data_IF_095828732722
#
_entry.id   IF_095828732722
#
_cell.length_a   1.000
_cell.length_b   1.000
_cell.length_c   1.000
_cell.angle_alpha   90.00
_cell.angle_beta   90.00
_cell.angle_gamma   90.00
#
_symmetry.space_group_name_H-M   'P 1'
#
loop_
_entity.id
_entity.type
_entity.pdbx_description
1 polymer ?
#
# COMPACT_ATOMS: atom_id res chain seq x y z
N UNK A 1 5.95 43.31 38.81
CA UNK A 1 5.59 42.51 37.28
C UNK A 1 7.38 42.87 36.17
N UNK A 2 8.10 43.09 36.20
CA UNK A 2 9.49 43.18 35.72
C UNK A 2 10.20 41.61 36.06
N UNK A 3 10.19 41.26 37.06
CA UNK A 3 10.85 40.10 37.87
C UNK A 3 9.94 38.76 37.18
N UNK A 4 8.62 38.72 37.06
CA UNK A 4 7.80 37.64 36.73
C UNK A 4 8.27 37.58 35.21
N UNK A 5 8.03 38.61 34.70
CA UNK A 5 8.37 38.82 33.00
C UNK A 5 9.87 37.71 32.47
N UNK A 6 11.01 38.24 33.52
CA UNK A 6 12.32 37.73 33.40
C UNK A 6 12.47 36.14 33.63
N UNK A 7 11.62 35.53 34.50
CA UNK A 7 11.36 34.17 34.71
C UNK A 7 10.61 33.48 33.82
N UNK A 8 9.54 33.87 33.09
CA UNK A 8 8.87 33.56 31.73
C UNK A 8 9.53 33.52 30.97
N UNK A 9 10.43 34.59 30.50
CA UNK A 9 11.42 34.40 29.69
C UNK A 9 12.62 33.32 29.54
N UNK A 10 12.88 33.17 30.64
CA UNK A 10 13.92 32.07 31.15
C UNK A 10 13.46 30.83 30.91
N UNK A 11 12.30 30.21 30.66
CA UNK A 11 11.10 29.27 30.82
C UNK A 11 11.02 28.73 29.73
N UNK A 12 10.68 29.69 28.72
CA UNK A 12 10.84 29.33 27.34
C UNK A 12 12.09 29.42 26.67
N UNK A 13 13.14 30.11 26.97
CA UNK A 13 14.44 29.90 26.38
C UNK A 13 15.03 28.75 26.76
N UNK A 14 14.54 28.00 27.80
CA UNK A 14 15.27 26.86 28.56
C UNK A 14 13.93 25.35 27.25
N UNK A 15 13.03 25.92 27.49
CA UNK A 15 12.04 24.91 26.46
C UNK A 15 12.55 24.59 25.50
N UNK A 16 12.98 26.18 24.61
CA UNK A 16 13.24 26.01 22.88
C UNK A 16 14.70 25.20 23.07
N UNK A 17 15.88 25.59 23.72
CA UNK A 17 16.88 25.21 23.55
C UNK A 17 17.01 23.50 23.90
N UNK A 18 16.08 23.25 24.89
CA UNK A 18 15.31 21.44 24.96
C UNK A 18 14.98 20.99 23.59
N UNK A 19 13.93 21.60 23.55
CA UNK A 19 13.39 21.25 21.83
C UNK A 19 14.29 21.32 20.81
N UNK A 20 15.02 21.82 20.48
CA UNK A 20 16.33 21.96 19.61
C UNK A 20 17.33 20.97 19.87
N UNK A 21 17.84 20.16 21.16
CA UNK A 21 18.31 19.58 21.53
C UNK A 21 17.73 17.94 20.75
N UNK A 22 16.70 17.84 21.25
CA UNK A 22 15.73 16.71 20.84
C UNK A 22 15.80 16.48 19.05
N UNK A 23 15.72 17.70 18.50
CA UNK A 23 15.74 17.78 17.27
C UNK A 23 16.65 17.64 16.84
N UNK A 24 17.60 17.96 17.33
CA UNK A 24 18.91 17.52 16.48
C UNK A 24 19.42 16.13 17.16
N UNK A 25 18.99 15.55 18.05
CA UNK A 25 19.10 14.23 18.21
C UNK A 25 18.58 12.90 17.13
N UNK A 26 16.83 13.55 16.75
CA UNK A 26 16.32 12.82 15.81
C UNK A 26 16.98 13.33 14.72
N UNK A 27 17.95 14.15 13.82
CA UNK A 27 18.46 14.42 13.09
C UNK A 27 19.44 13.48 13.00
N UNK A 28 20.16 13.24 13.90
CA UNK A 28 21.53 11.67 13.86
C UNK A 28 21.02 10.63 13.56
N UNK A 29 20.19 10.88 14.51
CA UNK A 29 19.62 9.06 14.23
C UNK A 29 19.10 9.14 12.88
N UNK A 30 18.64 9.74 12.13
CA UNK A 30 17.96 9.49 10.30
C UNK A 30 19.24 9.74 9.73
N UNK A 31 20.45 10.75 9.90
CA UNK A 31 21.47 10.41 9.28
C UNK A 31 22.27 8.88 9.32
N UNK A 32 22.20 8.09 10.49
CA UNK A 32 22.86 7.50 11.10
C UNK A 32 22.18 5.95 10.17
N UNK A 33 20.69 5.87 10.06
CA UNK A 33 19.91 5.16 9.13
C UNK A 33 19.83 5.44 8.06
N UNK A 34 19.84 6.22 7.14
CA UNK A 34 20.11 6.47 5.93
C UNK A 34 21.83 6.30 5.44
N UNK A 35 23.05 6.27 6.16
CA UNK A 35 24.14 5.85 6.06
C UNK A 35 24.34 4.17 5.94
N UNK A 36 23.79 3.68 6.98
CA UNK A 36 23.42 2.33 7.21
C UNK A 36 22.91 1.72 5.59
N UNK A 37 21.28 2.40 5.61
CA UNK A 37 20.83 1.86 4.23
C UNK A 37 21.82 1.93 2.95
N UNK A 38 22.59 2.95 2.94
CA UNK A 38 23.95 3.43 1.66
C UNK A 38 24.61 2.25 1.91
N UNK A 39 25.20 1.50 2.72
CA UNK A 39 26.09 0.64 2.96
C UNK A 39 25.63 -0.81 2.88
N UNK A 40 24.34 -0.94 2.87
CA UNK A 40 23.15 -2.40 2.47
C UNK A 40 23.44 -2.19 1.10
N UNK A 41 22.83 -0.87 0.36
CA UNK A 41 23.07 -0.71 -0.96
C UNK A 41 24.59 -1.17 -1.68
N UNK A 42 25.61 -0.74 -0.77
CA UNK A 42 26.77 -1.12 -1.85
C UNK A 42 27.11 -2.55 -1.66
N UNK A 43 26.48 -3.24 -0.06
CA UNK A 43 26.85 -4.60 -0.02
C UNK A 43 26.19 -5.24 -1.64
N UNK A 44 24.59 -5.12 -1.31
CA UNK A 44 23.98 -5.70 -2.65
C UNK A 44 24.73 -5.40 -3.78
N UNK A 45 24.66 -4.19 -3.99
CA UNK A 45 25.99 -4.21 -5.33
C UNK A 45 26.84 -4.68 -5.59
N UNK A 46 27.57 -5.21 -4.60
CA UNK A 46 28.97 -5.75 -5.04
C UNK A 46 28.88 -7.30 -4.65
N UNK A 47 27.62 -7.50 -4.16
CA UNK A 47 27.15 -9.48 -4.41
C UNK A 47 27.07 -9.16 -5.82
N UNK A 48 25.97 -8.40 -6.79
CA UNK A 48 25.67 -8.59 -7.73
C UNK A 48 26.99 -8.37 -8.93
N UNK A 49 27.84 -7.48 -8.41
CA UNK A 49 29.64 -7.38 -9.48
C UNK A 49 29.78 -8.67 -9.29
N UNK A 50 30.36 -9.47 -8.32
CA UNK A 50 31.09 -10.79 -8.25
C UNK A 50 30.04 -11.78 -8.81
N UNK A 51 28.88 -11.89 -8.73
CA UNK A 51 28.09 -12.64 -9.66
C UNK A 51 28.04 -12.82 -10.87
N UNK A 52 28.02 -11.02 -11.55
CA UNK A 52 28.30 -11.10 -13.23
C UNK A 52 29.88 -11.15 -12.98
N UNK A 53 30.61 -11.23 -12.41
CA UNK A 53 32.24 -11.80 -12.97
C UNK A 53 32.49 -12.84 -12.95
N UNK A 54 31.34 -14.06 -12.03
CA UNK A 54 31.36 -15.32 -12.12
C UNK A 54 31.39 -16.09 -13.51
N UNK A 55 29.64 -15.16 -13.59
CA UNK A 55 28.91 -15.62 -15.00
C UNK A 55 30.15 -15.14 -15.88
N UNK A 56 30.50 -14.17 -15.96
CA UNK A 56 31.54 -14.12 -17.83
C UNK A 56 32.69 -14.99 -17.29
N UNK A 57 33.07 -15.38 -16.37
CA UNK A 57 34.31 -16.35 -16.40
C UNK A 57 33.95 -17.82 -16.72
N UNK A 58 32.48 -18.34 -16.22
CA UNK A 58 31.65 -19.10 -16.93
C UNK A 58 31.67 -19.07 -18.63
N UNK A 59 31.32 -18.21 -18.91
CA UNK A 59 31.16 -17.50 -20.04
C UNK A 59 32.22 -17.54 -21.19
N UNK A 60 33.21 -17.31 -20.86
CA UNK A 60 34.58 -17.74 -21.44
C UNK A 60 35.06 -18.92 -22.18
N UNK A 61 34.93 -19.96 -21.03
CA UNK A 61 34.99 -21.72 -21.07
C UNK A 61 34.20 -22.60 -22.15
N UNK A 62 33.06 -21.93 -23.08
CA UNK A 62 32.01 -22.58 -23.14
C UNK A 62 31.48 -22.35 -24.92
N UNK A 63 31.89 -21.18 -25.49
CA UNK A 63 31.43 -20.74 -26.33
C UNK A 63 29.89 -20.35 -26.52
N UNK A 64 29.31 -19.82 -24.71
CA UNK A 64 27.93 -19.64 -24.56
C UNK A 64 27.63 -18.39 -24.38
N UNK A 65 28.88 -17.07 -24.96
CA UNK A 65 28.99 -15.78 -25.10
C UNK A 65 28.13 -15.52 -25.53
N UNK A 66 26.54 -16.03 -26.90
CA UNK A 66 25.47 -15.21 -26.91
C UNK A 66 24.11 -15.57 -25.49
N UNK A 67 24.30 -16.60 -24.99
CA UNK A 67 23.25 -16.37 -23.96
C UNK A 67 23.50 -16.18 -22.55
N UNK A 68 25.02 -15.90 -22.29
CA UNK A 68 25.14 -14.92 -21.38
C UNK A 68 24.80 -13.11 -21.53
N UNK A 69 25.10 -12.68 -22.62
CA UNK A 69 24.77 -11.61 -23.20
C UNK A 69 23.20 -11.30 -22.66
N UNK A 70 22.49 -11.98 -23.66
CA UNK A 70 21.14 -11.98 -23.34
C UNK A 70 20.24 -11.94 -22.13
N UNK A 71 21.20 -13.08 -21.08
CA UNK A 71 20.76 -12.76 -19.58
C UNK A 71 21.54 -11.46 -19.07
N UNK A 72 22.68 -10.91 -19.22
CA UNK A 72 23.07 -9.84 -18.70
C UNK A 72 22.23 -8.77 -19.20
N UNK A 73 21.91 -8.70 -20.67
CA UNK A 73 21.14 -7.52 -21.17
C UNK A 73 19.59 -7.56 -20.60
N UNK A 74 19.17 -8.66 -20.58
CA UNK A 74 18.06 -9.07 -19.51
C UNK A 74 17.93 -8.11 -18.19
N UNK A 75 18.67 -8.65 -17.75
CA UNK A 75 18.80 -7.89 -16.34
C UNK A 75 19.44 -6.23 -16.42
N UNK A 76 19.95 -6.15 -17.19
CA UNK A 76 20.90 -4.62 -16.99
C UNK A 76 19.28 -4.08 -17.75
N UNK A 77 18.44 -4.55 -18.60
CA UNK A 77 17.31 -3.87 -19.03
C UNK A 77 16.26 -4.24 -17.89
N UNK A 78 16.39 -5.35 -17.06
CA UNK A 78 15.30 -4.51 -16.00
C UNK A 78 16.13 -3.78 -14.86
N UNK A 79 16.89 -3.56 -14.70
CA UNK A 79 17.49 -2.49 -13.87
C UNK A 79 17.51 -1.27 -14.40
N UNK A 80 17.89 -1.29 -15.79
CA UNK A 80 17.87 -0.05 -16.46
C UNK A 80 16.17 0.49 -16.37
N UNK A 81 14.86 -0.34 -16.78
CA UNK A 81 13.52 0.01 -16.50
C UNK A 81 13.31 0.57 -15.60
N UNK A 82 13.87 -0.32 -14.41
CA UNK A 82 13.29 -0.31 -13.32
C UNK A 82 13.88 1.88 -13.05
N UNK A 83 15.04 2.26 -13.68
CA UNK A 83 15.71 3.54 -13.61
C UNK A 83 15.05 4.61 -14.31
N UNK A 84 14.51 3.49 -15.62
CA UNK A 84 13.58 4.35 -16.46
C UNK A 84 12.24 5.09 -15.45
N UNK A 85 11.19 3.67 -15.38
CA UNK A 85 10.24 4.24 -14.34
C UNK A 85 10.38 4.91 -13.51
N UNK A 86 11.27 5.26 -12.42
CA UNK A 86 11.79 6.35 -11.43
C UNK A 86 12.11 7.75 -12.34
N UNK A 87 12.98 7.31 -13.36
CA UNK A 87 12.75 8.86 -14.32
C UNK A 87 11.51 9.29 -14.38
N UNK A 88 10.62 8.82 -15.35
CA UNK A 88 9.32 8.54 -15.91
C UNK A 88 8.33 8.78 -14.90
N UNK A 89 8.19 8.81 -13.81
CA UNK A 89 7.59 9.05 -12.38
C UNK A 89 7.99 10.49 -12.17
N UNK A 90 9.43 10.71 -12.18
CA UNK A 90 10.00 11.81 -11.40
C UNK A 90 9.39 13.67 -12.88
N UNK A 91 9.36 12.80 -14.35
CA UNK A 91 9.01 13.68 -15.62
C UNK A 91 7.51 13.97 -15.11
N UNK A 92 6.51 12.91 -14.81
CA UNK A 92 5.22 13.35 -14.66
C UNK A 92 4.54 13.81 -13.13
N UNK A 93 5.73 14.02 -12.11
CA UNK A 93 5.83 14.85 -11.45
C UNK A 93 6.14 16.10 -11.97
N UNK A 94 7.19 16.50 -12.69
CA UNK A 94 7.57 17.73 -13.18
C UNK A 94 6.14 18.55 -14.00
N UNK A 95 5.77 17.70 -14.71
CA UNK A 95 4.61 18.34 -15.49
C UNK A 95 3.16 18.64 -14.89
N UNK A 96 3.19 17.57 -13.46
CA UNK A 96 2.33 18.48 -12.15
C UNK A 96 2.46 19.74 -11.69
N UNK A 97 4.19 19.75 -11.72
CA UNK A 97 4.32 20.80 -10.98
C UNK A 97 4.87 22.48 -11.58
N UNK A 98 5.21 22.19 -12.86
CA UNK A 98 5.05 23.37 -14.31
C UNK A 98 3.94 23.16 -14.28
N UNK A 99 2.55 22.73 -14.42
CA UNK A 99 1.21 23.07 -14.72
C UNK A 99 0.64 23.75 -13.11
N UNK A 100 1.06 23.73 -12.09
CA UNK A 100 0.80 24.24 -10.62
C UNK A 100 1.41 25.60 -10.95
N UNK A 101 3.28 25.62 -11.33
CA UNK A 101 3.78 27.56 -11.93
C UNK A 101 3.41 28.06 -12.71
N UNK A 102 2.78 27.50 -13.98
CA UNK A 102 1.74 27.77 -15.11
C UNK A 102 0.63 28.88 -14.26
N UNK A 103 -0.15 28.10 -13.36
CA UNK A 103 -1.33 28.98 -12.67
C UNK A 103 -0.75 29.63 -11.63
N UNK A 104 0.34 29.37 -11.36
CA UNK A 104 1.02 30.65 -9.96
C UNK A 104 1.41 31.84 -10.89
N UNK A 105 2.01 31.62 -11.90
CA UNK A 105 2.82 32.82 -12.93
C UNK A 105 1.19 33.45 -13.32
N UNK A 106 0.42 33.07 -13.48
CA UNK A 106 -1.11 33.70 -13.94
C UNK A 106 -1.17 34.67 -12.65
N UNK A 107 -1.28 34.23 -11.71
CA UNK A 107 -2.02 34.99 -10.42
C UNK A 107 -0.87 35.74 -10.08
N UNK A 108 0.53 35.86 -9.98
CA UNK A 108 1.12 36.67 -8.95
C UNK A 108 1.91 37.84 -10.47
N UNK A 109 1.00 38.59 -11.09
CA UNK A 109 1.67 39.26 -12.36
C UNK A 109 1.45 40.96 -11.81
N UNK A 110 1.54 41.18 -10.59
CA UNK A 110 1.00 42.17 -9.91
C UNK A 110 2.88 42.66 -8.43
N UNK A 111 3.89 42.14 -8.87
CA UNK A 111 4.93 42.40 -7.53
C UNK A 111 5.98 42.38 -7.98
N UNK A 112 7.00 43.87 -8.33
CA UNK A 112 8.41 43.68 -9.29
C UNK A 112 9.35 43.31 -8.34
N UNK A 113 9.35 42.57 -7.25
CA UNK A 113 11.13 42.38 -6.29
C UNK A 113 10.97 40.99 -5.92
N UNK A 114 11.56 39.96 -7.11
CA UNK A 114 12.11 38.71 -6.62
C UNK A 114 13.23 38.33 -6.95
N UNK A 115 14.47 37.60 -6.85
CA UNK A 115 15.55 37.48 -6.73
C UNK A 115 15.61 36.88 -8.10
N UNK A 116 16.83 36.53 -9.01
CA UNK A 116 17.08 36.05 -10.03
C UNK A 116 17.79 34.76 -10.21
N UNK A 117 17.28 34.09 -9.32
CA UNK A 117 17.97 32.41 -9.11
C UNK A 117 16.90 31.32 -8.90
N UNK A 118 16.82 30.60 -9.88
CA UNK A 118 16.15 29.67 -10.12
C UNK A 118 16.57 29.29 -9.52
N UNK A 119 16.68 27.73 -8.77
CA UNK A 119 17.91 26.33 -9.14
C UNK A 119 17.71 25.08 -10.16
N UNK A 120 18.33 24.88 -10.33
CA UNK A 120 18.42 24.05 -11.72
C UNK A 120 17.58 23.08 -11.77
N UNK A 121 16.67 22.18 -12.56
CA UNK A 121 15.78 21.29 -12.40
C UNK A 121 16.55 19.84 -12.14
N UNK A 122 17.70 20.09 -11.90
CA UNK A 122 18.04 18.77 -11.29
C UNK A 122 18.51 18.12 -10.27
N UNK A 123 18.19 19.21 -9.90
CA UNK A 123 18.59 19.03 -8.17
C UNK A 123 17.06 19.04 -7.37
N UNK A 124 16.25 18.34 -7.93
CA UNK A 124 14.86 17.40 -7.22
C UNK A 124 14.91 15.95 -7.20
N UNK A 125 16.07 15.20 -7.31
CA UNK A 125 15.64 13.64 -6.86
C UNK A 125 15.36 13.79 -5.70
N UNK A 126 14.01 13.96 -5.38
CA UNK A 126 13.53 13.50 -3.48
C UNK A 126 14.37 12.20 -3.43
N UNK A 127 15.10 12.06 -2.52
CA UNK A 127 15.37 10.94 -1.74
C UNK A 127 14.51 10.25 -1.17
N UNK A 128 14.08 9.72 -1.40
CA UNK A 128 12.86 8.83 -0.93
C UNK A 128 13.03 8.41 0.55
N UNK A 129 14.27 7.95 1.07
CA UNK A 129 14.52 7.53 2.49
C UNK A 129 14.49 9.15 3.29
N UNK A 130 14.59 10.16 2.86
CA UNK A 130 14.37 11.87 3.45
C UNK A 130 12.84 11.79 3.59
N UNK A 131 12.07 11.35 3.37
CA UNK A 131 10.78 11.61 3.71
C UNK A 131 10.27 11.21 5.25
N UNK A 132 9.77 12.53 6.12
CA UNK A 132 9.61 11.57 7.69
C UNK A 132 8.75 10.54 7.61
N UNK A 133 8.96 9.30 8.64
CA UNK A 133 7.99 8.59 8.86
C UNK A 133 7.26 9.39 10.12
N UNK A 134 5.63 8.72 9.64
CA UNK A 134 4.88 9.04 10.75
C UNK A 134 5.52 8.75 12.44
N UNK A 135 5.06 9.37 13.59
CA UNK A 135 5.41 9.94 14.61
C UNK A 135 4.94 8.44 15.68
N UNK A 136 4.68 7.90 15.03
CA UNK A 136 4.19 6.40 15.86
C UNK A 136 5.12 5.69 15.94
N UNK A 137 5.33 5.49 17.37
CA UNK A 137 6.14 4.00 17.49
C UNK A 137 5.92 2.71 16.65
N UNK A 138 6.79 1.64 16.68
CA UNK A 138 6.61 0.67 15.40
C UNK A 138 5.80 -0.25 17.31
N UNK A 139 5.19 -1.50 16.50
CA UNK A 139 4.80 -2.37 17.66
C UNK A 139 6.15 -2.94 17.95
N UNK A 140 6.01 -3.56 19.14
CA UNK A 140 7.09 -4.39 20.01
C UNK A 140 6.74 -5.58 19.70
N UNK A 141 7.36 -6.08 18.45
CA UNK A 141 7.24 -7.29 17.96
C UNK A 141 7.53 -8.36 19.03
N UNK A 142 8.00 -8.02 20.25
CA UNK A 142 8.57 -8.99 21.25
C UNK A 142 7.11 -9.07 21.99
N UNK A 143 6.17 -8.75 22.13
CA UNK A 143 4.97 -9.36 22.77
C UNK A 143 4.47 -10.13 22.14
N UNK A 144 5.01 -10.62 21.09
CA UNK A 144 3.44 -11.19 19.76
C UNK A 144 4.46 -12.53 19.50
N UNK A 145 3.65 -13.55 19.84
CA UNK A 145 4.49 -15.05 18.91
C UNK A 145 3.98 -15.78 17.62
N UNK A 146 3.05 -14.50 17.50
CA UNK A 146 1.96 -15.09 15.92
C UNK A 146 1.67 -14.21 15.36
N UNK A 147 1.41 -14.19 14.18
CA UNK A 147 0.60 -12.77 13.10
C UNK A 147 0.08 -13.97 12.46
N UNK A 148 -1.55 -13.60 12.52
CA UNK A 148 -3.13 -13.54 12.28
C UNK A 148 -3.65 -12.55 10.73
N UNK A 149 -3.40 -12.80 9.43
CA UNK A 149 -4.08 -12.33 8.90
C UNK A 149 -5.29 -12.59 8.98
N UNK A 150 -6.53 -11.58 9.07
CA UNK A 150 -8.16 -11.61 9.41
C UNK A 150 -7.98 -11.03 7.18
N UNK A 151 -8.36 -12.22 6.15
CA UNK A 151 -8.37 -11.70 4.92
C UNK A 151 -10.02 -11.43 4.16
N UNK A 152 -10.21 -10.34 3.89
CA UNK A 152 -11.11 -9.99 3.50
C UNK A 152 -11.23 -10.54 1.81
N UNK A 153 -11.98 -11.21 1.30
CA UNK A 153 -11.80 -11.69 -0.05
C UNK A 153 -11.68 -10.48 -1.27
N UNK A 154 -10.66 -10.46 -1.76
CA UNK A 154 -10.64 -9.42 -3.20
C UNK A 154 -10.00 -8.06 -2.44
N UNK A 155 -9.58 -8.28 -1.53
CA UNK A 155 -8.85 -6.49 -0.59
C UNK A 155 -7.11 -7.00 -1.03
N UNK A 156 -6.91 -7.87 -1.54
CA UNK A 156 -5.68 -7.73 -2.57
C UNK A 156 -4.78 -8.80 -1.24
N UNK A 157 -5.16 -9.58 -0.21
CA UNK A 157 -4.25 -10.41 0.13
C UNK A 157 -3.25 -11.80 -0.21
N UNK A 158 -3.39 -11.53 -1.42
CA UNK A 158 -2.36 -12.47 -2.05
C UNK A 158 -1.09 -12.18 -1.75
N UNK A 159 -1.42 -10.38 -2.10
CA UNK A 159 0.03 -9.85 -1.96
C UNK A 159 0.52 -9.57 -0.67
N UNK A 160 -0.26 -9.48 0.79
CA UNK A 160 0.00 -9.19 2.08
C UNK A 160 0.40 -10.59 2.56
N UNK A 161 0.12 -11.42 2.31
CA UNK A 161 0.24 -12.74 2.69
C UNK A 161 1.73 -13.07 2.43
N UNK A 162 1.93 -13.36 1.41
CA UNK A 162 3.86 -13.80 1.40
C UNK A 162 4.12 -12.64 1.50
N UNK A 163 4.19 -11.49 2.19
CA UNK A 163 4.90 -10.38 2.85
C UNK A 163 4.78 -10.57 4.37
N UNK A 164 3.53 -10.64 5.15
CA UNK A 164 3.24 -11.40 6.08
C UNK A 164 4.45 -11.95 6.82
N UNK A 165 4.00 -13.45 5.71
CA UNK A 165 4.82 -14.77 5.74
C UNK A 165 6.22 -14.57 5.81
N UNK A 166 6.59 -13.51 5.16
CA UNK A 166 8.70 -12.91 5.45
C UNK A 166 8.61 -12.29 6.43
N UNK A 167 7.49 -11.58 6.91
CA UNK A 167 7.44 -10.52 8.32
C UNK A 167 7.18 -12.13 9.45
N UNK A 168 6.91 -12.57 9.65
CA UNK A 168 6.82 -13.82 10.83
C UNK A 168 7.81 -14.57 10.79
N UNK A 169 8.56 -14.72 9.51
CA UNK A 169 9.55 -15.13 9.55
C UNK A 169 10.94 -14.43 10.15
N UNK A 170 10.88 -13.54 9.77
CA UNK A 170 11.68 -12.79 10.07
C UNK A 170 11.90 -12.24 11.94
N UNK A 171 10.73 -12.50 12.23
CA UNK A 171 10.42 -12.13 13.73
C UNK A 171 10.38 -14.19 14.40
N UNK A 172 10.66 -14.73 13.40
CA UNK A 172 10.69 -16.12 14.32
C UNK A 172 9.25 -16.48 14.66
N UNK A 173 8.24 -15.87 14.50
CA UNK A 173 6.58 -16.07 14.32
C UNK A 173 5.86 -17.19 14.30
N UNK A 174 5.07 -17.58 14.47
CA UNK A 174 3.88 -18.21 13.54
C UNK A 174 3.15 -17.46 12.64
N UNK A 175 2.32 -18.01 11.55
CA UNK A 175 1.88 -17.14 10.48
C UNK A 175 0.24 -18.14 10.43
N UNK A 176 -0.33 -17.17 10.37
CA UNK A 176 -1.65 -18.10 9.75
C UNK A 176 -2.62 -17.00 9.37
N UNK A 177 -3.37 -17.35 8.34
CA UNK A 177 -4.56 -16.69 7.74
C UNK A 177 -5.96 -17.61 7.72
N UNK A 178 -7.04 -16.70 8.09
CA UNK A 178 -8.26 -16.80 8.14
C UNK A 178 -8.99 -15.92 6.54
N UNK A 179 -9.46 -16.39 5.22
CA UNK A 179 -9.88 -16.46 4.60
C UNK A 179 -10.99 -17.37 4.08
N UNK A 180 -12.59 -16.45 4.04
CA UNK A 180 -13.86 -17.03 3.41
C UNK A 180 -14.65 -16.84 4.22
N UNK A 181 -14.15 -16.89 5.67
CA UNK A 181 -15.23 -16.70 6.79
C UNK A 181 -15.74 -14.97 7.35
N UNK A 182 -16.71 -15.14 8.09
CA UNK A 182 -17.01 -14.06 8.33
C UNK A 182 -16.22 -13.65 9.99
N UNK A 183 -16.12 -12.80 10.70
CA UNK A 183 -15.28 -12.07 12.01
C UNK A 183 -16.25 -12.83 13.21
N UNK A 184 -15.95 -13.90 14.20
CA UNK A 184 -16.81 -14.94 15.19
C UNK A 184 -15.88 -14.01 16.42
N UNK A 185 -16.27 -12.83 17.45
CA UNK A 185 -15.84 -12.40 18.10
C UNK A 185 -14.62 -12.97 18.69
N UNK A 186 -14.64 -14.56 19.45
CA UNK A 186 -13.71 -15.34 19.84
C UNK A 186 -12.63 -15.54 19.35
N UNK A 187 -12.38 -14.73 18.38
CA UNK A 187 -10.92 -15.15 17.54
C UNK A 187 -9.61 -14.03 17.58
N UNK A 188 -10.21 -13.48 18.78
CA UNK A 188 -8.89 -12.86 19.46
C UNK A 188 -7.89 -13.39 20.30
N UNK A 189 -6.73 -14.06 19.69
CA UNK A 189 -5.75 -15.02 20.18
C UNK A 189 -4.62 -14.33 21.24
N UNK A 190 -4.50 -14.78 22.58
CA UNK A 190 -3.06 -13.80 22.95
C UNK A 190 -2.19 -14.47 22.68
N UNK A 191 -1.16 -13.07 22.74
CA UNK A 191 -0.10 -12.71 22.01
C UNK A 191 0.23 -13.03 20.31
N UNK A 192 -1.14 -12.73 19.96
CA UNK A 192 -1.40 -12.71 18.50
C UNK A 192 -1.72 -11.49 17.51
N UNK A 193 -0.36 -10.28 16.90
CA UNK A 193 -0.53 -9.75 15.66
C UNK A 193 -1.81 -9.69 14.88
N UNK A 194 -2.71 -9.48 15.14
CA UNK A 194 -4.26 -9.37 14.52
C UNK A 194 -4.20 -8.33 13.26
N UNK A 195 -4.46 -8.67 12.15
CA UNK A 195 -3.97 -7.95 11.01
C UNK A 195 -5.10 -7.89 9.94
N UNK A 196 -5.87 -7.12 9.35
CA UNK A 196 -6.75 -7.20 8.28
C UNK A 196 -6.13 -6.70 7.31
N UNK A 197 -7.23 -6.73 6.14
CA UNK A 197 -6.76 -5.69 4.76
C UNK A 197 -8.76 -5.07 4.64
N UNK A 198 -8.17 -4.16 4.00
CA UNK A 198 -9.55 -3.18 3.33
C UNK A 198 -9.57 -2.75 1.92
N UNK A 199 -10.35 -2.63 1.06
CA UNK A 199 -10.15 -2.08 -0.33
C UNK A 199 -11.62 -1.40 -0.46
N UNK A 200 -11.78 -0.17 -1.45
CA UNK A 200 -12.75 0.80 -1.84
C UNK A 200 -13.92 -0.60 -2.29
N UNK A 201 -15.04 -0.34 -1.40
CA UNK A 201 -15.78 -1.78 -1.81
C UNK A 201 -16.65 -1.90 -3.19
N UNK A 202 -16.21 -0.60 -3.80
CA UNK A 202 -16.56 -0.29 -5.63
C UNK A 202 -15.70 -1.28 -6.23
N UNK A 203 -14.16 -0.77 -5.68
CA UNK A 203 -13.18 -2.00 -7.07
C UNK A 203 -13.05 -3.25 -6.38
N UNK A 204 -13.46 -3.27 -5.27
CA UNK A 204 -13.46 -5.00 -4.50
C UNK A 204 -14.67 -5.76 -5.00
N UNK A 205 -15.87 -5.18 -4.92
CA UNK A 205 -17.04 -6.02 -5.87
C UNK A 205 -16.74 -6.06 -7.37
N UNK A 206 -16.29 -5.09 -7.86
CA UNK A 206 -15.92 -5.18 -9.42
C UNK A 206 -14.72 -6.52 -9.44
N UNK A 207 -13.78 -6.25 -8.49
CA UNK A 207 -12.92 -7.39 -8.31
C UNK A 207 -13.00 -9.07 -8.18
N UNK A 208 -14.14 -8.94 -7.24
CA UNK A 208 -14.82 -9.64 -7.44
C UNK A 208 -15.59 -10.77 -8.16
N UNK A 209 -16.37 -9.52 -9.10
CA UNK A 209 -17.36 -10.19 -10.05
C UNK A 209 -16.73 -10.30 -11.41
N UNK A 210 -15.23 -9.91 -11.56
CA UNK A 210 -14.59 -10.08 -12.52
C UNK A 210 -14.37 -12.00 -12.18
N UNK A 211 -13.23 -12.11 -10.60
CA UNK A 211 -12.83 -13.58 -10.22
C UNK A 211 -13.64 -14.38 -10.57
N UNK A 212 -15.01 -14.12 -9.47
CA UNK A 212 -15.71 -15.50 -9.44
C UNK A 212 -16.30 -15.35 -11.14
N UNK A 213 -16.62 -14.59 -12.44
CA UNK A 213 -16.88 -14.66 -13.46
C UNK A 213 -15.67 -14.73 -14.22
N UNK A 214 -14.81 -14.98 -13.52
CA UNK A 214 -13.57 -15.74 -14.49
C UNK A 214 -12.99 -17.19 -14.56
N UNK A 215 -13.09 -17.25 -13.08
CA UNK A 215 -12.58 -18.96 -12.70
C UNK A 215 -13.36 -19.88 -12.82
N UNK A 216 -14.65 -19.65 -13.24
CA UNK A 216 -15.85 -20.29 -13.65
C UNK A 216 -15.76 -20.24 -14.80
N UNK A 217 -14.63 -19.77 -15.85
CA UNK A 217 -14.94 -20.07 -17.28
C UNK A 217 -13.72 -21.23 -17.49
N UNK A 218 -12.93 -21.83 -16.80
CA UNK A 218 -12.26 -23.04 -17.33
C UNK A 218 -12.37 -24.15 -17.25
N UNK A 219 -14.16 -24.36 -15.99
CA UNK A 219 -14.59 -25.65 -16.35
C UNK A 219 -15.66 -25.66 -17.24
N UNK A 220 -16.01 -25.79 -18.33
CA UNK A 220 -16.73 -25.83 -19.83
C UNK A 220 -18.51 -25.79 -18.92
N UNK A 221 -18.39 -26.07 -17.65
CA UNK A 221 -20.02 -26.44 -17.16
C UNK A 221 -20.22 -25.05 -15.81
N UNK A 222 -19.51 -24.51 -15.77
CA UNK A 222 -19.46 -22.99 -14.66
C UNK A 222 -19.64 -21.65 -15.55
N UNK A 223 -19.74 -21.08 -14.40
CA UNK A 223 -20.52 -19.58 -14.48
C UNK A 223 -20.21 -18.47 -16.19
N UNK A 224 -19.61 -18.64 -16.56
CA UNK A 224 -19.07 -18.29 -18.16
C UNK A 224 -20.69 -18.35 -18.89
N UNK A 225 -20.35 -19.99 -19.01
CA UNK A 225 -21.93 -20.47 -19.93
C UNK A 225 -23.20 -19.94 -19.00
N UNK A 226 -23.63 -20.22 -17.28
CA UNK A 226 -24.59 -19.31 -16.92
C UNK A 226 -24.67 -18.03 -16.90
N UNK A 227 -23.81 -17.23 -17.39
CA UNK A 227 -23.79 -15.81 -17.78
C UNK A 227 -23.93 -15.34 -19.21
N UNK A 228 -23.31 -16.16 -19.97
CA UNK A 228 -24.10 -16.02 -21.74
C UNK A 228 -25.39 -17.07 -22.14
N UNK A 229 -25.33 -17.97 -20.77
CA UNK A 229 -26.87 -18.65 -21.13
C UNK A 229 -28.30 -17.95 -20.37
N UNK A 230 -27.79 -17.09 -18.94
CA UNK A 230 -28.92 -16.49 -18.16
C UNK A 230 -29.75 -15.48 -19.09
N UNK A 231 -28.65 -15.16 -20.43
CA UNK A 231 -28.25 -13.77 -20.91
C UNK A 231 -28.62 -12.25 -20.02
N UNK A 232 -27.88 -12.38 -19.05
CA UNK A 232 -27.51 -11.46 -18.07
C UNK A 232 -27.10 -10.01 -18.48
N UNK A 233 -28.14 -9.51 -18.98
CA UNK A 233 -27.63 -8.19 -19.78
C UNK A 233 -27.46 -7.06 -18.31
N UNK A 234 -26.35 -7.01 -18.52
CA UNK A 234 -25.60 -6.20 -17.28
C UNK A 234 -25.39 -6.26 -15.77
N UNK A 235 -24.53 -5.92 -15.31
CA UNK A 235 -24.00 -6.22 -14.00
C UNK A 235 -25.17 -6.05 -12.73
N UNK A 236 -25.99 -4.89 -12.94
CA UNK A 236 -27.18 -4.76 -12.41
C UNK A 236 -28.33 -6.05 -12.04
N UNK A 237 -28.59 -7.09 -13.24
CA UNK A 237 -29.21 -8.27 -13.14
C UNK A 237 -28.40 -8.79 -12.17
N UNK A 238 -27.25 -9.23 -12.60
CA UNK A 238 -26.34 -9.67 -11.78
C UNK A 238 -26.13 -9.90 -10.40
N UNK A 239 -26.50 -8.61 -9.87
CA UNK A 239 -26.09 -8.15 -8.31
C UNK A 239 -27.45 -8.19 -8.40
N UNK A 240 -28.72 -8.31 -8.87
CA UNK A 240 -30.06 -8.49 -8.03
C UNK A 240 -30.65 -10.01 -8.09
N UNK A 241 -29.99 -11.05 -8.69
CA UNK A 241 -30.05 -12.57 -8.69
C UNK A 241 -29.42 -12.46 -7.61
N UNK A 242 -29.69 -12.30 -5.97
CA UNK A 242 -29.25 -12.33 -4.83
C UNK A 242 -28.76 -14.13 -4.05
N UNK A 243 -28.95 -14.91 -5.27
CA UNK A 243 -29.19 -16.55 -4.54
C UNK A 243 -27.78 -16.74 -5.00
N UNK A 244 -26.57 -16.54 -5.64
CA UNK A 244 -25.03 -17.08 -6.21
C UNK A 244 -24.22 -16.45 -5.16
N UNK A 245 -23.80 -17.91 -4.65
CA UNK A 245 -22.64 -17.14 -3.32
C UNK A 245 -21.61 -16.31 -3.85
N UNK A 246 -21.06 -15.71 -4.98
CA UNK A 246 -20.57 -14.91 -5.95
C UNK A 246 -21.40 -13.79 -4.84
N UNK A 247 -22.17 -13.37 -5.03
CA UNK A 247 -23.37 -11.93 -4.67
C UNK A 247 -23.53 -11.55 -3.45
N UNK A 248 -23.26 -12.94 -2.35
CA UNK A 248 -23.39 -12.93 -0.94
C UNK A 248 -22.15 -11.81 -0.56
N UNK A 249 -20.93 -12.31 -1.10
CA UNK A 249 -20.15 -11.40 -0.93
C UNK A 249 -19.64 -10.37 -1.97
N UNK A 250 -20.28 -9.81 -2.35
CA UNK A 250 -20.02 -8.98 -3.10
C UNK A 250 -21.22 -7.68 -2.66
N UNK A 251 -22.03 -7.53 -2.24
CA UNK A 251 -23.31 -6.82 -1.50
C UNK A 251 -22.35 -6.36 -0.17
N UNK A 252 -22.15 -5.08 0.63
CA UNK A 252 -22.26 -4.72 2.12
C UNK A 252 -20.80 -5.70 2.66
N UNK A 253 -19.55 -5.99 2.37
CA UNK A 253 -18.94 -7.46 2.31
C UNK A 253 -17.92 -7.34 3.70
N UNK A 254 -17.54 -6.28 3.66
CA UNK A 254 -16.60 -5.54 5.06
C UNK A 254 -17.35 -5.39 6.10
N UNK A 255 -18.39 -4.97 6.02
CA UNK A 255 -19.36 -4.74 7.23
C UNK A 255 -20.08 -6.45 6.96
N UNK A 256 -20.66 -6.88 6.61
CA UNK A 256 -20.51 -8.22 6.27
C UNK A 256 -19.16 -9.20 7.74
N UNK A 257 -18.45 -9.09 6.92
CA UNK A 257 -17.22 -9.71 7.71
C UNK A 257 -16.66 -9.42 9.02
N UNK A 258 -16.87 -8.22 9.27
CA UNK A 258 -16.29 -7.75 10.56
C UNK A 258 -17.65 -8.01 11.79
N UNK A 259 -18.55 -7.94 10.97
CA UNK A 259 -20.22 -7.87 12.41
C UNK A 259 -20.32 -9.26 12.18
N UNK A 260 -19.68 -10.50 11.60
CA UNK A 260 -20.35 -11.73 11.79
C UNK A 260 -21.47 -12.37 11.14
N UNK A 261 -21.22 -11.89 9.55
CA UNK A 261 -22.34 -12.42 8.78
C UNK A 261 -23.49 -11.35 9.36
N UNK A 262 -23.94 -10.52 9.69
CA UNK A 262 -24.99 -9.80 10.16
C UNK A 262 -24.97 -8.74 9.32
N UNK A 263 -25.45 -8.28 7.76
CA UNK A 263 -25.53 -7.26 7.02
C UNK A 263 -26.17 -5.94 7.19
N UNK A 264 -25.94 -4.71 7.02
CA UNK A 264 -26.25 -3.62 7.97
C UNK A 264 -25.66 -3.41 9.38
N UNK A 265 -24.89 -3.96 9.76
CA UNK A 265 -23.78 -4.00 10.89
C UNK A 265 -23.33 -3.08 11.62
N UNK A 266 -23.07 -1.99 10.63
CA UNK A 266 -21.88 -1.06 10.69
C UNK A 266 -21.27 -0.99 12.39
N UNK A 267 -21.93 -0.51 13.04
CA UNK A 267 -21.41 -0.13 14.40
C UNK A 267 -20.55 -1.18 15.08
N UNK A 268 -21.10 -2.75 14.70
CA UNK A 268 -20.37 -3.66 15.56
C UNK A 268 -19.40 -3.78 14.55
N UNK A 269 -19.27 -4.01 13.06
CA UNK A 269 -17.93 -3.80 12.35
C UNK A 269 -16.76 -2.47 12.60
N UNK A 270 -17.52 -1.64 13.11
CA UNK A 270 -16.40 -0.64 13.35
C UNK A 270 -15.98 -0.86 14.79
N UNK A 271 -16.49 -1.48 15.70
CA UNK A 271 -15.94 -2.16 16.61
C UNK A 271 -15.25 -3.17 17.06
N UNK A 272 -15.60 -3.79 15.81
CA UNK A 272 -14.53 -5.08 16.22
C UNK A 272 -13.10 -4.40 14.93
N UNK A 273 -13.35 -3.75 14.31
CA UNK A 273 -12.23 -3.01 13.58
C UNK A 273 -10.77 -2.52 14.86
N UNK A 274 -11.98 -1.95 15.32
CA UNK A 274 -11.18 -0.88 16.38
C UNK A 274 -10.38 -1.52 17.42
N UNK A 275 -11.04 -2.49 18.46
CA UNK A 275 -10.65 -3.57 19.13
C UNK A 275 -10.33 -4.74 19.24
N UNK A 276 -10.24 -5.52 18.00
CA UNK A 276 -9.55 -6.65 17.50
C UNK A 276 -8.23 -6.95 16.55
N UNK A 277 -8.43 -5.73 15.96
CA UNK A 277 -7.24 -5.83 14.83
C UNK A 277 -6.21 -4.45 15.20
N UNK A 278 -4.98 -4.69 15.14
CA UNK A 278 -3.33 -4.15 15.91
C UNK A 278 -2.83 -3.50 14.55
N UNK A 279 -3.45 -3.85 13.05
CA UNK A 279 -3.23 -3.33 11.71
C UNK A 279 -4.32 -3.50 10.82
N UNK A 280 -4.92 -2.51 10.33
CA UNK A 280 -5.50 -2.13 9.04
C UNK A 280 -4.76 -1.83 7.86
N UNK A 281 -4.82 -3.07 7.10
CA UNK A 281 -4.42 -2.79 5.74
C UNK A 281 -4.83 -2.21 4.73
N UNK A 282 -4.74 -0.68 4.13
CA UNK A 282 -5.58 -0.34 2.70
C UNK A 282 -4.88 -0.65 1.62
N UNK A 283 -5.66 -1.46 0.92
CA UNK A 283 -5.45 -1.97 -0.44
C UNK A 283 -4.99 -0.83 -1.91
N UNK A 284 -5.97 0.13 -1.27
CA UNK A 284 -5.93 1.68 -2.47
C UNK A 284 -4.35 2.19 -2.26
N UNK A 285 -3.99 2.18 -0.95
CA UNK A 285 -2.57 2.70 -0.75
C UNK A 285 -0.96 2.25 -1.12
N UNK A 286 -1.49 0.17 -1.40
CA UNK A 286 -0.43 -0.22 -1.64
C UNK A 286 0.29 0.49 -3.13
N UNK A 287 0.19 1.05 -3.55
CA UNK A 287 0.79 1.54 -5.16
C UNK A 287 1.87 2.58 -4.55
N UNK A 288 1.52 3.53 -3.08
CA UNK A 288 2.30 4.25 -2.26
C UNK A 288 3.20 3.70 -2.23
N UNK A 289 4.60 4.33 -2.31
CA UNK A 289 6.00 3.31 -1.36
C UNK A 289 5.85 3.53 -0.18
N UNK A 290 5.58 5.27 -0.03
CA UNK A 290 5.53 5.36 1.87
C UNK A 290 4.60 5.01 2.23
N UNK A 291 3.81 4.05 1.84
CA UNK A 291 2.87 3.54 2.51
C UNK A 291 3.11 2.29 2.87
N UNK A 292 3.97 1.31 1.94
CA UNK A 292 5.07 0.66 1.80
C UNK A 292 5.59 0.41 3.19
N UNK A 293 6.27 1.33 3.06
CA UNK A 293 7.54 1.66 4.17
C UNK A 293 6.95 1.85 5.44
N UNK A 294 6.13 2.85 5.64
CA UNK A 294 5.16 2.78 6.82
C UNK A 294 5.10 1.43 7.64
N UNK A 295 4.40 0.72 7.07
CA UNK A 295 3.53 -0.74 7.30
C UNK A 295 5.24 -1.41 7.25
N UNK A 296 6.09 -1.52 6.71
CA UNK A 296 7.52 -2.08 7.55
C UNK A 296 8.36 -1.71 8.42
N UNK A 297 7.67 -0.62 8.38
CA UNK A 297 8.53 0.34 9.60
C UNK A 297 7.66 0.04 11.23
N UNK A 298 6.50 0.04 11.18
CA UNK A 298 5.44 -0.64 11.94
C UNK A 298 5.75 -2.04 12.20
N UNK A 299 6.07 -2.91 11.28
CA UNK A 299 6.05 -4.35 11.97
C UNK A 299 7.88 -4.30 12.54
N UNK A 300 8.54 -3.64 12.09
CA UNK A 300 9.86 -3.73 12.60
C UNK A 300 10.51 -4.62 11.24
N UNK A 301 10.61 -4.17 10.06
CA UNK A 301 10.86 -5.09 8.91
C UNK A 301 11.46 -4.03 7.78
N UNK A 302 12.49 -3.11 7.80
CA UNK A 302 13.22 -2.06 7.18
C UNK A 302 13.58 -2.79 5.93
N UNK A 303 14.18 -3.88 5.86
CA UNK A 303 14.23 -4.77 4.34
C UNK A 303 13.62 -5.68 4.07
N UNK A 304 12.24 -6.08 4.46
CA UNK A 304 11.56 -6.81 3.71
C UNK A 304 10.41 -5.95 2.73
N UNK A 305 10.36 -6.69 1.62
CA UNK A 305 10.09 -5.49 0.31
C UNK A 305 8.66 -6.84 0.24
N UNK A 306 7.47 -5.93 0.31
CA UNK A 306 6.02 -6.14 -0.07
C UNK A 306 6.33 -6.23 -1.79
N UNK A 307 6.35 -7.10 -2.45
CA UNK A 307 6.44 -7.41 -4.02
C UNK A 307 5.01 -7.56 -4.16
N UNK A 308 4.36 -6.82 -5.45
CA UNK A 308 3.04 -6.77 -5.95
C UNK A 308 3.48 -7.60 -7.59
N UNK A 309 3.63 -9.37 -6.82
CA UNK A 309 3.58 -10.69 -8.38
C UNK A 309 2.81 -11.04 -8.97
N UNK A 310 1.81 -9.73 -9.82
CA UNK A 310 0.87 -10.02 -10.61
C UNK A 310 1.42 -9.06 -11.82
N UNK A 311 1.95 -9.73 -13.13
CA UNK A 311 1.80 -8.71 -14.25
C UNK A 311 0.47 -9.03 -14.55
N UNK A 312 -0.82 -10.20 -14.22
CA UNK A 312 -1.83 -10.06 -15.06
C UNK A 312 -2.74 -9.30 -14.30
N UNK A 313 -2.24 -7.78 -13.50
CA UNK A 313 -3.07 -6.89 -13.41
C UNK A 313 -3.45 -6.01 -14.78
N UNK A 314 -2.08 -5.84 -15.57
CA UNK A 314 -2.26 -5.35 -16.95
C UNK A 314 -3.70 -5.76 -17.74
N UNK A 315 -3.27 -7.01 -18.04
CA UNK A 315 -4.41 -7.72 -19.02
C UNK A 315 -5.46 -7.29 -17.80
N UNK A 316 -6.29 -7.26 -16.69
CA UNK A 316 -7.43 -6.84 -15.78
C UNK A 316 -7.24 -5.51 -16.13
N UNK A 317 -6.52 -4.52 -16.28
CA UNK A 317 -7.11 -2.95 -16.14
C UNK A 317 -7.36 -2.68 -17.88
N UNK A 318 -6.89 -3.30 -18.74
CA UNK A 318 -7.25 -3.39 -20.47
C UNK A 318 -8.68 -3.91 -20.22
N UNK A 319 -8.92 -5.17 -19.72
CA UNK A 319 -10.47 -5.88 -19.56
C UNK A 319 -11.39 -4.65 -19.15
N UNK A 320 -11.33 -4.03 -18.17
CA UNK A 320 -11.93 -3.17 -17.10
C UNK A 320 -11.91 -1.91 -17.59
N UNK A 321 -11.71 -1.56 -19.22
CA UNK A 321 -11.48 -0.75 -20.02
C UNK A 321 -12.36 -0.97 -21.03
N UNK A 322 -12.80 -2.08 -21.48
CA UNK A 322 -13.03 -3.12 -22.78
C UNK A 322 -14.69 -3.26 -22.33
N UNK A 323 -15.16 -3.82 -20.58
CA UNK A 323 -16.30 -4.56 -20.60
C UNK A 323 -16.47 -4.22 -18.66
N UNK A 324 -16.27 -2.79 -18.49
CA UNK A 324 -16.37 -3.05 -16.89
C UNK A 324 -17.72 -1.94 -16.42
N UNK A 325 -18.33 -1.87 -15.71
CA UNK A 325 -19.33 -1.83 -15.37
C UNK A 325 -19.81 -0.08 -16.06
N UNK A 326 -21.38 0.20 -16.26
CA UNK A 326 -21.09 1.42 -16.72
C UNK A 326 -21.57 2.60 -15.07
N UNK A 327 -21.66 3.68 -15.58
CA UNK A 327 -21.96 4.22 -14.77
C UNK A 327 -23.51 4.01 -13.80
N UNK A 328 -24.42 3.46 -14.52
CA UNK A 328 -25.35 3.47 -13.80
C UNK A 328 -25.41 2.05 -13.06
N UNK A 329 -24.37 1.37 -13.50
CA UNK A 329 -23.96 0.38 -12.70
C UNK A 329 -22.83 0.33 -11.56
N UNK A 330 -22.14 1.14 -11.55
CA UNK A 330 -21.56 1.85 -10.48
C UNK A 330 -21.91 2.63 -9.18
N UNK A 331 -23.48 3.09 -10.05
CA UNK A 331 -24.00 3.50 -8.97
C UNK A 331 -24.90 3.07 -7.80
N UNK A 332 -25.72 1.67 -9.09
CA UNK A 332 -26.09 0.21 -8.32
C UNK A 332 -25.32 -0.32 -7.49
N UNK A 333 -23.83 -0.62 -7.61
CA UNK A 333 -23.01 -1.24 -6.65
C UNK A 333 -22.71 -0.27 -5.73
N UNK A 334 -22.56 1.12 -6.03
CA UNK A 334 -22.43 2.11 -4.43
C UNK A 334 -23.73 1.81 -3.43
N UNK A 335 -25.10 2.25 -4.05
CA UNK A 335 -26.02 1.54 -3.47
C UNK A 335 -26.17 0.73 -2.21
N UNK A 336 -25.94 -0.30 -2.92
CA UNK A 336 -26.24 -1.70 -2.59
C UNK A 336 -24.47 -1.41 -1.30
N UNK A 337 -23.32 -1.24 -1.74
CA UNK A 337 -22.39 -1.33 -0.89
C UNK A 337 -22.43 -0.09 0.05
N UNK A 338 -23.44 0.81 0.62
CA UNK A 338 -23.67 1.97 1.28
C UNK A 338 -22.97 1.68 3.06
N UNK A 339 -23.01 0.85 3.33
CA UNK A 339 -22.53 0.42 4.65
C UNK A 339 -21.00 0.32 4.66
N UNK A 340 -20.89 -0.66 3.79
CA UNK A 340 -18.85 -0.82 3.19
C UNK A 340 -18.27 0.31 3.05
N UNK A 341 -18.90 1.42 2.27
CA UNK A 341 -18.70 3.09 1.85
C UNK A 341 -18.34 3.96 3.31
N UNK A 342 -19.66 3.69 4.49
CA UNK A 342 -19.76 3.98 5.83
C UNK A 342 -18.84 3.89 6.52
N UNK A 343 -18.70 2.48 6.39
CA UNK A 343 -17.47 2.02 7.31
C UNK A 343 -15.79 1.69 6.51
N UNK A 344 -15.81 2.19 5.47
CA UNK A 344 -14.11 2.82 5.04
C UNK A 344 -14.11 4.42 5.19
N UNK A 345 -15.65 5.00 4.97
CA UNK A 345 -14.88 6.39 5.72
C UNK A 345 -15.17 6.47 7.31
N UNK A 346 -15.08 5.80 7.76
CA UNK A 346 -14.60 5.65 9.79
C UNK A 346 -13.26 5.41 9.43
N UNK A 347 -12.46 4.55 8.91
CA UNK A 347 -11.86 4.07 8.66
C UNK A 347 -10.65 5.07 8.16
N UNK A 348 -11.07 5.52 7.26
CA UNK A 348 -10.31 6.67 6.46
C UNK A 348 -9.91 7.51 7.07
N UNK A 349 -10.98 8.69 7.78
CA UNK A 349 -10.53 9.98 8.28
C UNK A 349 -9.90 10.10 9.32
N UNK A 350 -9.48 8.87 10.10
CA UNK A 350 -8.48 8.80 11.36
C UNK A 350 -7.57 8.55 11.19
N UNK A 351 -6.60 8.71 9.67
CA UNK A 351 -5.22 8.37 8.96
C UNK A 351 -5.39 9.03 7.99
N UNK A 352 -5.96 10.04 7.38
CA UNK A 352 -6.16 11.30 6.20
C UNK A 352 -4.94 12.39 6.68
N UNK A 353 -4.15 12.39 8.17
CA UNK A 353 -3.12 13.07 7.99
C UNK A 353 -1.99 12.10 8.07
N UNK A 354 -1.55 12.28 6.20
CA UNK A 354 -0.13 12.17 5.87
C UNK A 354 0.19 13.60 5.65
N UNK A 355 0.14 14.25 6.79
CA UNK A 355 1.22 15.11 7.34
C UNK A 355 1.65 15.09 9.20
N UNK A 356 0.80 14.11 9.17
CA UNK A 356 0.94 13.31 11.05
C UNK A 356 0.15 12.31 11.31
N UNK A 357 0.28 11.32 11.42
CA UNK A 357 -0.49 10.01 11.69
C UNK A 357 -0.11 9.53 13.05
N UNK A 358 -1.51 9.49 13.60
CA UNK A 358 -1.52 9.11 15.20
C UNK A 358 -2.82 8.00 15.58
N UNK A 359 -2.15 6.67 15.75
CA UNK A 359 -2.91 6.05 16.84
C UNK A 359 -1.67 5.80 17.84
#
# INVERSE_FOLDING_TARGET
MVKQSLHEQRKLSDAMAAAEKERAAAIAERLAYQQKLQEIAAAEAAEALEALEATRELARGRGIARLVMTLVGVVLIGTYSFFKEEHLLVMESNNNATNVQTKFASAVSSDSSLPSQLPSLHDYSINMSSLPLPSMEPFDMSQFTAIHLYHVRKAGGSTVRRYLEKVAKHHKMKYSVNEGYCYRGNQKRPKTLMITMVRDPLARAESSYWFEGEVNASNPHSFRDWVKKQKVKGWRKAVDERGTFVWGCASNCLTKWFSGGVPGNVTKAKHVLEHDFHLIIQQNRMDDLRYKRWISYMLDVPGVRMEHKNPSRKNHLARLASAGPTPQDREHLKEINQDDFELLDYILPRRSDLDGYIY
#
